data_IF_345133989274
#
_entry.id   IF_345133989274
#
_cell.length_a   1.000
_cell.length_b   1.000
_cell.length_c   1.000
_cell.angle_alpha   90.00
_cell.angle_beta   90.00
_cell.angle_gamma   90.00
#
_symmetry.space_group_name_H-M   'P 1'
#
loop_
_entity.id
_entity.type
_entity.pdbx_description
1 polymer ?
#
# COMPACT_ATOMS: atom_id res chain seq x y z
N UNK A 1 -22.44 -23.87 30.47
CA UNK A 1 -20.99 -23.29 30.02
C UNK A 1 -20.74 -23.63 28.96
N UNK A 2 -20.70 -24.58 28.35
CA UNK A 2 -20.53 -24.06 26.55
C UNK A 2 -21.44 -22.87 26.06
N UNK A 3 -22.73 -22.51 26.55
CA UNK A 3 -23.55 -21.76 25.39
C UNK A 3 -22.92 -20.26 26.00
N UNK A 4 -22.50 -20.46 26.93
CA UNK A 4 -21.70 -18.78 27.43
C UNK A 4 -20.54 -18.84 26.91
N UNK A 5 -19.39 -19.76 26.24
CA UNK A 5 -18.35 -19.62 25.26
C UNK A 5 -18.69 -19.04 24.14
N UNK A 6 -19.86 -19.71 23.44
CA UNK A 6 -20.60 -19.77 22.04
C UNK A 6 -20.65 -17.93 22.25
N UNK A 7 -21.74 -17.94 23.13
CA UNK A 7 -22.20 -16.79 22.94
C UNK A 7 -21.07 -15.32 23.32
N UNK A 8 -19.74 -15.67 24.09
CA UNK A 8 -18.71 -14.85 24.35
C UNK A 8 -17.97 -14.74 22.82
N UNK A 9 -17.79 -16.24 21.74
CA UNK A 9 -16.91 -15.96 21.26
C UNK A 9 -17.83 -14.96 19.80
N UNK A 10 -19.12 -15.31 20.00
CA UNK A 10 -20.10 -14.72 18.95
C UNK A 10 -19.95 -13.03 18.84
N UNK A 11 -19.73 -12.83 20.16
CA UNK A 11 -19.95 -11.44 20.59
C UNK A 11 -18.65 -11.02 20.75
N UNK A 12 -17.47 -11.49 20.61
CA UNK A 12 -15.94 -10.88 20.29
C UNK A 12 -15.89 -10.80 18.56
N UNK A 13 -16.35 -11.54 17.62
CA UNK A 13 -16.67 -11.53 16.44
C UNK A 13 -17.41 -9.90 15.80
N UNK A 14 -18.91 -9.75 17.14
CA UNK A 14 -19.63 -8.80 16.50
C UNK A 14 -19.17 -7.97 17.14
N UNK A 15 -18.19 -7.21 17.84
CA UNK A 15 -17.81 -6.43 18.55
C UNK A 15 -16.45 -6.02 17.22
N UNK A 16 -15.36 -6.92 16.70
CA UNK A 16 -14.54 -6.68 15.65
C UNK A 16 -14.95 -6.24 14.55
N UNK A 17 -16.04 -7.01 14.18
CA UNK A 17 -16.30 -6.46 12.46
C UNK A 17 -17.34 -5.28 12.63
N UNK A 18 -18.38 -5.66 13.48
CA UNK A 18 -19.69 -4.47 13.65
C UNK A 18 -19.26 -3.09 14.45
N UNK A 19 -19.36 -3.35 15.46
CA UNK A 19 -19.25 -2.53 16.75
C UNK A 19 -18.10 -1.35 16.53
N UNK A 20 -16.89 -1.66 16.63
CA UNK A 20 -15.51 -1.29 16.35
C UNK A 20 -15.77 -0.49 15.18
N UNK A 21 -15.49 -0.92 13.70
CA UNK A 21 -15.97 0.21 13.03
C UNK A 21 -17.38 1.24 13.03
N UNK A 22 -18.32 0.90 13.68
CA UNK A 22 -19.55 1.68 13.55
C UNK A 22 -19.04 2.46 14.89
N UNK A 23 -18.65 2.44 15.89
CA UNK A 23 -18.48 3.31 16.79
C UNK A 23 -16.99 4.18 16.51
N UNK A 24 -15.85 3.74 15.39
CA UNK A 24 -15.18 4.75 15.13
C UNK A 24 -15.40 5.90 13.75
N UNK A 25 -16.75 4.85 13.35
CA UNK A 25 -17.14 6.04 12.49
C UNK A 25 -18.20 7.28 12.82
N UNK A 26 -18.36 6.82 14.00
CA UNK A 26 -19.23 7.68 14.97
C UNK A 26 -18.19 8.80 15.07
N UNK A 27 -17.16 7.88 16.27
CA UNK A 27 -16.29 9.17 16.68
C UNK A 27 -15.69 10.22 15.34
N UNK A 28 -15.58 9.54 14.06
CA UNK A 28 -15.10 10.56 13.06
C UNK A 28 -16.07 11.46 12.66
N UNK A 29 -17.35 11.19 12.86
CA UNK A 29 -18.41 11.95 12.32
C UNK A 29 -18.23 13.58 13.86
N UNK A 30 -18.34 12.95 14.75
CA UNK A 30 -18.51 14.20 15.84
C UNK A 30 -17.05 14.43 16.12
N UNK A 31 -15.99 14.02 16.01
CA UNK A 31 -14.54 14.86 15.92
C UNK A 31 -14.12 14.75 14.87
N UNK A 32 -14.28 16.01 13.64
CA UNK A 32 -13.63 15.12 12.17
C UNK A 32 -12.25 16.35 12.97
N UNK A 33 -11.50 15.72 12.52
CA UNK A 33 -9.68 16.23 12.38
C UNK A 33 -9.90 16.99 11.15
N UNK A 34 -9.87 18.13 11.27
CA UNK A 34 -9.13 18.62 10.19
C UNK A 34 -7.66 18.65 9.48
N UNK A 35 -7.83 18.40 7.76
CA UNK A 35 -7.06 17.69 7.04
C UNK A 35 -5.80 18.71 6.89
N UNK A 36 -4.79 19.26 7.50
CA UNK A 36 -4.58 20.43 6.40
C UNK A 36 -3.68 19.84 5.95
N UNK A 37 -3.97 19.47 4.76
CA UNK A 37 -2.85 19.52 3.31
C UNK A 37 -2.52 20.49 3.01
N UNK A 38 -0.97 20.64 2.97
CA UNK A 38 0.08 21.87 2.90
C UNK A 38 0.12 21.28 1.56
N UNK A 39 0.03 22.02 -0.09
CA UNK A 39 0.43 21.15 -1.04
C UNK A 39 1.95 21.93 -1.29
N UNK A 40 2.57 20.52 -0.73
CA UNK A 40 4.02 20.30 -1.11
C UNK A 40 4.65 18.90 -1.46
N UNK A 41 5.18 18.94 -2.61
CA UNK A 41 6.23 18.15 -3.57
C UNK A 41 7.41 17.95 -2.88
N UNK A 42 7.62 17.06 -1.47
CA UNK A 42 9.16 17.18 -1.32
C UNK A 42 9.95 15.78 -2.38
N UNK A 43 11.42 15.80 -1.82
CA UNK A 43 12.00 14.77 -2.63
C UNK A 43 11.09 13.39 -2.24
N UNK A 44 10.66 12.24 -2.73
CA UNK A 44 10.18 11.05 -2.61
C UNK A 44 10.78 9.88 -3.39
N UNK A 45 11.36 8.92 -2.34
CA UNK A 45 11.93 8.02 -3.29
C UNK A 45 11.34 6.51 -3.18
N UNK A 46 10.75 6.02 -3.71
CA UNK A 46 9.53 4.79 -4.03
C UNK A 46 10.48 3.79 -4.44
N UNK A 47 11.06 2.51 -2.99
CA UNK A 47 11.70 1.58 -3.26
C UNK A 47 10.67 0.36 -3.43
N UNK A 48 11.17 -0.37 -4.30
CA UNK A 48 9.89 -1.90 -4.41
C UNK A 48 11.25 -3.16 -4.41
N UNK A 49 11.00 -4.10 -3.63
CA UNK A 49 11.84 -4.91 -3.47
C UNK A 49 10.94 -6.07 -3.79
N UNK A 50 11.88 -6.61 -4.41
CA UNK A 50 11.39 -7.61 -6.05
C UNK A 50 12.32 -9.07 -5.58
N UNK A 51 11.28 -9.83 -5.66
CA UNK A 51 11.71 -11.70 -5.87
C UNK A 51 10.91 -12.27 -6.38
N UNK A 52 11.45 -12.89 -7.44
CA UNK A 52 10.37 -13.60 -8.47
C UNK A 52 9.22 -13.10 -8.89
N UNK A 53 9.39 -11.62 -9.37
CA UNK A 53 7.84 -10.79 -9.54
C UNK A 53 7.98 -10.88 -11.47
N UNK A 54 8.13 -11.48 -11.99
CA UNK A 54 8.34 -11.77 -13.66
C UNK A 54 6.63 -11.14 -13.96
N UNK A 55 5.63 -11.97 -13.09
CA UNK A 55 4.45 -11.80 -13.40
C UNK A 55 3.44 -10.29 -13.48
N UNK A 56 4.05 -9.48 -11.99
CA UNK A 56 3.53 -8.27 -11.57
C UNK A 56 4.37 -7.51 -12.20
N UNK A 57 5.88 -7.24 -11.89
CA UNK A 57 6.90 -5.98 -11.75
C UNK A 57 6.01 -5.13 -12.99
N UNK A 58 6.15 -5.63 -14.48
CA UNK A 58 5.68 -4.66 -15.21
C UNK A 58 4.47 -3.92 -15.13
N UNK A 59 3.17 -4.25 -14.24
CA UNK A 59 2.08 -3.95 -13.99
C UNK A 59 2.48 -2.82 -13.18
N UNK A 60 3.41 -3.24 -12.27
CA UNK A 60 3.69 -2.27 -11.25
C UNK A 60 4.42 -1.12 -11.68
N UNK A 61 5.41 -1.68 -12.52
CA UNK A 61 6.14 -0.47 -13.13
C UNK A 61 5.82 0.57 -13.87
N UNK A 62 4.54 0.36 -14.93
CA UNK A 62 3.80 1.15 -15.37
C UNK A 62 2.98 1.63 -14.56
N UNK A 63 2.17 0.96 -13.42
CA UNK A 63 1.44 1.98 -12.16
C UNK A 63 2.04 3.09 -11.56
N UNK A 64 3.34 2.30 -11.66
CA UNK A 64 4.72 4.25 -10.74
C UNK A 64 4.71 4.93 -12.09
N UNK A 65 4.95 4.65 -13.12
CA UNK A 65 4.93 5.84 -13.99
C UNK A 65 3.84 6.66 -14.13
N UNK A 66 2.27 5.87 -14.11
CA UNK A 66 1.45 6.51 -14.28
C UNK A 66 1.23 8.09 -12.82
N UNK A 67 1.70 8.06 -12.21
CA UNK A 67 1.94 8.85 -10.99
C UNK A 67 2.04 10.18 -11.61
N UNK A 68 1.00 10.89 -10.85
CA UNK A 68 1.12 12.76 -11.40
C UNK A 68 1.92 12.82 -9.97
N UNK A 69 3.25 12.89 -10.43
CA UNK A 69 4.37 13.77 -9.26
C UNK A 69 5.63 14.44 -10.08
N UNK A 70 5.96 15.20 -9.77
CA UNK A 70 7.08 15.93 -10.58
C UNK A 70 8.37 15.31 -10.52
N UNK A 71 8.59 14.84 -11.50
CA UNK A 71 9.98 13.87 -11.72
C UNK A 71 11.21 14.10 -11.23
N UNK A 72 11.47 15.33 -11.30
CA UNK A 72 12.69 15.72 -11.09
C UNK A 72 12.97 15.69 -9.31
N UNK A 73 11.89 15.52 -8.27
CA UNK A 73 11.76 14.85 -7.07
C UNK A 73 10.88 13.74 -6.78
N UNK A 74 11.27 12.26 -7.91
CA UNK A 74 10.62 11.39 -7.56
C UNK A 74 11.65 10.76 -8.44
N UNK A 75 12.34 9.60 -7.46
CA UNK A 75 13.03 8.08 -7.87
C UNK A 75 12.10 6.89 -7.44
N UNK A 76 12.53 6.28 -8.46
CA UNK A 76 11.98 4.80 -8.05
C UNK A 76 13.60 3.81 -8.01
N UNK A 77 13.05 3.17 -7.05
CA UNK A 77 14.69 2.10 -6.82
C UNK A 77 13.95 0.58 -6.60
N UNK A 78 14.41 -0.08 -7.72
CA UNK A 78 13.68 -1.52 -7.68
C UNK A 78 14.82 -2.44 -7.05
N UNK A 79 15.00 -2.97 -5.85
CA UNK A 79 15.50 -3.46 -5.02
C UNK A 79 15.19 -4.93 -5.66
N UNK A 80 16.51 -5.85 -6.24
CA UNK A 80 16.14 -7.25 -6.24
C UNK A 80 16.76 -8.08 -5.71
N UNK A 81 15.92 -9.20 -4.76
CA UNK A 81 16.74 -10.28 -3.95
C UNK A 81 17.63 -11.28 -4.56
N UNK A 82 17.86 -11.30 -5.70
CA UNK A 82 18.64 -12.26 -6.54
C UNK A 82 17.40 -13.43 -7.15
N UNK A 83 16.34 -12.59 -7.91
CA UNK A 83 15.47 -13.11 -8.93
C UNK A 83 16.14 -13.83 -10.05
N UNK A 84 15.39 -14.95 -10.31
CA UNK A 84 15.57 -15.96 -11.21
C UNK A 84 14.85 -16.80 -12.15
N UNK A 85 13.78 -15.82 -12.48
CA UNK A 85 12.40 -15.62 -13.07
C UNK A 85 12.12 -14.36 -14.38
N UNK A 86 13.38 -13.69 -14.75
CA UNK A 86 13.23 -12.67 -15.90
C UNK A 86 12.43 -11.35 -14.74
N UNK A 87 12.83 -11.34 -13.36
CA UNK A 87 12.49 -9.82 -13.16
C UNK A 87 13.07 -9.32 -13.30
N UNK A 88 14.43 -9.47 -13.00
CA UNK A 88 14.95 -8.39 -13.53
C UNK A 88 15.62 -7.79 -14.88
N UNK A 89 15.71 -8.39 -15.83
CA UNK A 89 15.26 -8.38 -17.46
C UNK A 89 14.33 -7.75 -18.03
N UNK A 90 12.84 -7.76 -17.19
CA UNK A 90 12.00 -6.47 -17.15
C UNK A 90 12.01 -5.46 -16.40
N UNK A 91 12.85 -5.48 -15.54
CA UNK A 91 13.29 -4.16 -14.54
C UNK A 91 13.88 -3.47 -15.49
N UNK A 92 14.65 -3.56 -16.44
CA UNK A 92 16.42 -3.06 -17.49
C UNK A 92 15.70 -2.35 -18.50
N UNK A 93 14.23 -3.12 -18.72
CA UNK A 93 13.72 -2.39 -19.99
C UNK A 93 13.28 -0.75 -19.44
N UNK A 94 13.16 -0.15 -18.09
CA UNK A 94 12.47 0.59 -17.78
C UNK A 94 13.76 1.31 -17.37
N UNK A 95 14.62 1.53 -17.69
CA UNK A 95 15.89 1.68 -17.53
C UNK A 95 16.05 3.93 -17.85
N UNK A 96 15.48 3.63 -19.00
CA UNK A 96 15.72 4.68 -19.83
C UNK A 96 14.42 5.62 -19.72
N UNK A 97 13.56 5.24 -18.83
CA UNK A 97 12.29 5.92 -18.23
C UNK A 97 12.84 6.46 -16.60
N UNK A 98 13.50 6.38 -16.08
CA UNK A 98 14.51 6.74 -15.10
C UNK A 98 13.65 5.70 -13.81
N UNK A 99 13.71 4.37 -13.95
CA UNK A 99 13.84 3.86 -13.09
C UNK A 99 14.66 2.79 -13.11
#
# INVERSE_FOLDING_TARGET
MALAIFWGAVSLIVYTYVLFPILTMIRGAFWPREHHSIAIAPSVSLIIAAYNEADSIRAKLENVLALVYPRDSFEVLVASDGSTDGTNEIVREYEDRGI
#
